data_IF_348152898018
#
_entry.id   IF_348152898018
#
_cell.length_a   1.000
_cell.length_b   1.000
_cell.length_c   1.000
_cell.angle_alpha   90.00
_cell.angle_beta   90.00
_cell.angle_gamma   90.00
#
_symmetry.space_group_name_H-M   'P 1'
#
loop_
_entity.id
_entity.type
_entity.pdbx_description
1 polymer ?
#
# COMPACT_ATOMS: atom_id res chain seq x y z
N UNK A 1 31.21 -3.08 -8.63
CA UNK A 1 29.14 -3.56 -8.13
C UNK A 1 29.02 -3.74 -6.71
N UNK A 2 27.65 -2.76 -6.94
CA UNK A 2 27.31 -2.60 -5.24
C UNK A 2 26.31 -3.32 -5.15
N UNK A 3 26.39 -3.83 -3.61
CA UNK A 3 25.45 -4.99 -3.11
C UNK A 3 24.37 -3.99 -3.11
N UNK A 4 24.15 -3.17 -2.12
CA UNK A 4 23.25 -1.86 -1.84
C UNK A 4 22.03 -1.98 -3.00
N UNK A 5 22.76 -1.95 -4.25
CA UNK A 5 21.52 -1.86 -5.06
C UNK A 5 20.95 -3.64 -6.08
N UNK A 6 21.04 -4.45 -4.82
CA UNK A 6 20.73 -5.53 -5.32
C UNK A 6 19.90 -5.94 -4.12
N UNK A 7 19.30 -4.56 -3.63
CA UNK A 7 18.30 -4.51 -2.59
C UNK A 7 17.01 -5.13 -3.28
N UNK A 8 16.36 -6.36 -2.44
CA UNK A 8 15.08 -7.11 -2.81
C UNK A 8 14.50 -5.69 -3.37
N UNK A 9 13.43 -6.56 -4.28
CA UNK A 9 12.29 -5.49 -5.06
C UNK A 9 11.17 -5.24 -3.92
N UNK A 10 11.47 -5.37 -3.20
CA UNK A 10 10.38 -5.85 -1.74
C UNK A 10 9.78 -4.15 -1.94
N UNK A 11 8.58 -4.34 -1.35
CA UNK A 11 8.00 -2.89 -1.33
C UNK A 11 7.47 -2.50 -0.08
N UNK A 12 7.70 -1.81 0.60
CA UNK A 12 6.70 -1.24 1.50
C UNK A 12 5.43 -0.83 1.63
N UNK A 13 4.03 -1.46 1.79
CA UNK A 13 2.83 -1.03 1.67
C UNK A 13 2.31 -0.90 3.18
N UNK A 14 1.79 0.09 3.29
CA UNK A 14 0.45 0.48 4.26
C UNK A 14 -0.66 1.16 4.00
N UNK A 15 -1.39 0.64 4.67
CA UNK A 15 -2.68 0.44 4.82
C UNK A 15 -3.09 1.74 5.79
N UNK A 16 -4.02 2.63 5.57
CA UNK A 16 -4.15 3.59 6.18
C UNK A 16 -5.41 3.49 6.83
N UNK A 17 -5.86 3.21 7.89
CA UNK A 17 -7.28 3.22 8.87
C UNK A 17 -7.30 2.45 9.78
N UNK A 18 -8.32 2.89 10.38
CA UNK A 18 -8.90 2.06 11.62
C UNK A 18 -9.79 0.79 11.29
N UNK A 19 -9.48 0.38 10.99
CA UNK A 19 -10.35 -1.01 10.82
C UNK A 19 -11.71 -1.52 10.31
N UNK A 20 -11.71 -0.28 9.64
CA UNK A 20 -12.70 -0.23 8.77
C UNK A 20 -13.32 -1.12 7.65
N UNK A 21 -14.62 -1.49 7.17
CA UNK A 21 -14.87 -2.78 6.08
C UNK A 21 -14.06 -2.43 5.09
N UNK A 22 -13.98 -0.72 4.39
CA UNK A 22 -13.10 -0.21 3.14
C UNK A 22 -11.81 -0.41 3.54
N UNK A 23 -10.76 -0.75 4.67
CA UNK A 23 -10.11 -0.53 4.93
C UNK A 23 -9.43 -2.22 4.72
N UNK A 24 -10.02 -2.98 5.53
CA UNK A 24 -10.05 -4.45 5.14
C UNK A 24 -10.25 -5.08 3.79
N UNK A 25 -10.83 -4.25 3.10
CA UNK A 25 -10.97 -4.48 1.40
C UNK A 25 -10.17 -4.38 0.80
N UNK A 26 -9.47 -2.74 1.08
CA UNK A 26 -8.07 -2.39 0.85
C UNK A 26 -6.91 -3.25 0.90
N UNK A 27 -6.72 -3.89 2.30
CA UNK A 27 -5.92 -4.74 2.41
C UNK A 27 -5.66 -6.16 1.91
N UNK A 28 -6.82 -6.84 1.84
CA UNK A 28 -7.31 -7.70 1.06
C UNK A 28 -6.79 -7.59 -0.42
N UNK A 29 -7.32 -6.85 -1.16
CA UNK A 29 -7.31 -6.41 -2.26
C UNK A 29 -5.47 -6.18 -3.10
N UNK A 30 -5.01 -5.44 -1.68
CA UNK A 30 -3.60 -5.14 -2.18
C UNK A 30 -2.60 -6.76 -1.97
N UNK A 31 -3.31 -7.58 -1.48
CA UNK A 31 -2.58 -8.62 -1.10
C UNK A 31 -2.94 -9.84 -2.37
N UNK A 32 -3.78 -9.59 -2.87
CA UNK A 32 -4.40 -10.50 -4.10
C UNK A 32 -3.48 -9.67 -5.68
N UNK A 33 -3.65 -8.61 -5.44
CA UNK A 33 -3.32 -7.59 -6.35
C UNK A 33 -1.07 -8.10 -6.25
N UNK A 34 -0.61 -8.38 -5.42
CA UNK A 34 0.72 -8.64 -4.79
C UNK A 34 1.30 -9.96 -5.61
N UNK A 35 -0.12 -11.02 -5.01
CA UNK A 35 -0.19 -12.35 -5.19
C UNK A 35 0.25 -12.35 -7.15
N UNK A 36 -0.70 -11.74 -7.28
CA UNK A 36 -0.86 -11.86 -8.74
C UNK A 36 -0.05 -11.52 -9.62
N UNK A 37 0.60 -10.44 -9.16
CA UNK A 37 1.65 -9.77 -10.07
C UNK A 37 3.01 -10.25 -9.59
N UNK A 38 3.42 -11.61 -8.86
CA UNK A 38 4.54 -11.95 -8.16
C UNK A 38 4.90 -11.30 -7.45
N UNK A 39 4.99 -9.46 -6.79
CA UNK A 39 5.93 -8.51 -6.01
C UNK A 39 5.66 -9.28 -4.91
N UNK A 40 6.79 -9.27 -4.58
CA UNK A 40 7.58 -8.96 -2.81
C UNK A 40 6.92 -8.20 -2.44
N UNK A 41 5.99 -7.87 -1.15
CA UNK A 41 6.04 -6.42 -0.32
C UNK A 41 5.73 -7.02 1.07
N UNK A 42 5.82 -6.15 1.61
CA UNK A 42 5.85 -6.12 2.96
C UNK A 42 4.56 -5.14 3.07
N UNK A 43 3.28 -5.48 4.04
CA UNK A 43 1.96 -5.15 3.56
C UNK A 43 1.82 -4.73 5.29
N UNK A 44 1.66 -3.76 5.78
CA UNK A 44 1.31 -3.19 6.90
C UNK A 44 0.03 -2.58 7.10
N UNK A 45 -0.53 -2.45 8.80
CA UNK A 45 -1.54 -1.31 9.04
C UNK A 45 -1.34 -0.04 9.85
N UNK A 46 -1.83 1.23 8.88
CA UNK A 46 -1.32 1.93 10.27
C UNK A 46 -2.83 2.60 10.61
N UNK A 47 -3.29 2.39 11.78
CA UNK A 47 -4.50 2.45 12.17
C UNK A 47 -4.46 3.39 13.19
N UNK A 48 -3.17 4.33 14.22
CA UNK A 48 -3.23 5.18 14.70
C UNK A 48 -3.29 6.47 14.04
N UNK A 49 -4.17 7.49 14.50
CA UNK A 49 -4.77 8.54 13.69
C UNK A 49 -3.39 9.84 13.48
N UNK A 50 -2.92 9.46 14.77
CA UNK A 50 -1.54 10.73 14.53
C UNK A 50 -1.17 9.85 13.91
N UNK A 51 -0.35 8.82 13.36
CA UNK A 51 0.64 8.38 12.26
C UNK A 51 -0.04 8.72 11.23
N UNK A 52 -1.31 8.52 10.57
CA UNK A 52 -2.51 8.51 9.61
C UNK A 52 -1.86 9.88 9.07
N UNK A 53 -1.79 10.98 10.10
CA UNK A 53 -1.89 12.18 9.94
C UNK A 53 -0.71 12.89 9.21
N UNK A 54 0.36 11.94 9.91
CA UNK A 54 2.08 12.34 9.35
C UNK A 54 1.88 11.99 7.95
N UNK A 55 1.26 11.11 7.45
CA UNK A 55 1.50 11.17 5.36
C UNK A 55 0.58 11.59 5.11
N UNK A 56 -0.59 13.06 6.09
CA UNK A 56 -0.61 13.86 5.16
C UNK A 56 -2.19 13.65 4.56
N UNK A 57 -2.71 12.67 5.18
CA UNK A 57 -4.19 12.10 4.50
C UNK A 57 -5.25 12.45 5.72
N UNK A 58 -6.10 12.81 5.39
CA UNK A 58 -6.75 13.19 6.24
C UNK A 58 -8.44 12.29 5.84
N UNK A 59 -8.26 11.39 4.93
CA UNK A 59 -9.52 10.58 3.92
C UNK A 59 -8.65 9.17 4.41
N UNK A 60 -9.73 8.20 4.50
CA UNK A 60 -9.64 6.55 4.92
C UNK A 60 -10.22 5.75 4.07
N UNK A 61 -10.24 4.83 3.50
CA UNK A 61 -8.61 4.35 3.67
C UNK A 61 -7.42 5.00 2.53
N UNK A 62 -6.68 4.88 2.71
CA UNK A 62 -5.29 5.34 2.04
C UNK A 62 -4.49 4.30 1.41
N UNK A 63 -3.41 4.29 0.56
CA UNK A 63 -2.92 3.41 0.46
C UNK A 63 -1.03 3.96 -0.02
N UNK A 64 -0.25 3.57 0.54
CA UNK A 64 0.83 4.32 0.53
C UNK A 64 1.83 3.25 0.56
N UNK A 65 2.46 3.19 -0.60
CA UNK A 65 3.63 2.77 -1.22
C UNK A 65 5.30 3.21 -1.04
N UNK A 66 6.22 2.45 -0.65
CA UNK A 66 7.48 3.18 -0.23
C UNK A 66 7.58 4.37 0.22
N UNK A 67 6.26 5.20 0.84
CA UNK A 67 6.38 5.99 1.90
C UNK A 67 5.22 6.95 1.02
N UNK A 68 5.02 6.90 -0.24
CA UNK A 68 4.56 7.79 -0.86
C UNK A 68 2.72 7.53 -1.14
N UNK A 69 2.03 8.50 -0.60
CA UNK A 69 0.40 8.15 -0.61
C UNK A 69 0.27 8.27 -1.88
N UNK A 70 -0.32 6.46 -2.75
CA UNK A 70 -0.58 6.74 -3.90
C UNK A 70 -2.15 6.78 -4.63
N UNK A 71 -2.92 6.50 -3.40
CA UNK A 71 -4.76 6.56 -3.30
C UNK A 71 -4.99 6.60 -1.69
N UNK A 72 -6.42 7.67 -2.00
CA UNK A 72 -6.80 7.85 -0.86
C UNK A 72 -8.13 8.22 -0.63
N UNK A 73 -9.13 7.40 0.03
CA UNK A 73 -10.40 7.82 0.04
C UNK A 73 -11.38 6.49 -0.93
N UNK A 74 -10.66 6.08 -1.50
CA UNK A 74 -11.50 4.80 -1.99
C UNK A 74 -10.81 3.31 -1.93
N UNK A 75 -11.38 2.15 -2.08
CA UNK A 75 -11.33 1.46 -2.62
C UNK A 75 -11.03 0.92 -3.94
N UNK A 76 -9.74 0.53 -4.77
CA UNK A 76 -9.24 0.76 -6.24
C UNK A 76 -10.13 -0.58 -6.65
N UNK A 77 -10.04 -0.72 -7.97
CA UNK A 77 -10.15 -2.26 -8.79
C UNK A 77 -8.94 -2.87 -8.72
N UNK A 78 -9.12 -4.18 -9.25
CA UNK A 78 -7.91 -5.09 -9.34
C UNK A 78 -6.59 -4.67 -9.92
N UNK A 79 -7.11 -4.09 -10.82
CA UNK A 79 -6.63 -3.40 -11.80
C UNK A 79 -6.28 -2.36 -11.76
N UNK A 80 -6.61 -1.76 -11.35
CA UNK A 80 -6.01 -0.41 -11.22
C UNK A 80 -4.70 -0.60 -9.99
N UNK A 81 -4.89 -1.57 -8.95
CA UNK A 81 -3.93 -1.51 -7.56
C UNK A 81 -2.78 -2.38 -8.51
N UNK A 82 -2.98 -2.98 -9.13
CA UNK A 82 -2.12 -3.85 -9.63
C UNK A 82 -1.19 -2.90 -10.59
N UNK A 83 -1.75 -2.13 -11.22
CA UNK A 83 -0.90 -0.86 -12.10
C UNK A 83 -0.39 0.06 -10.69
N UNK A 84 -0.46 0.26 -10.21
CA UNK A 84 -0.25 1.12 -8.89
C UNK A 84 0.64 1.27 -8.55
N UNK A 85 0.84 -0.85 -8.04
CA UNK A 85 1.92 -1.46 -7.18
C UNK A 85 3.18 -1.70 -8.39
N UNK A 86 2.58 -2.12 -9.57
CA UNK A 86 3.87 -2.05 -10.25
C UNK A 86 4.50 -0.72 -10.81
N UNK A 87 3.75 0.66 -10.72
CA UNK A 87 4.33 1.26 -11.28
C UNK A 87 5.41 2.03 -10.24
N UNK A 88 5.38 1.49 -9.17
CA UNK A 88 6.31 2.15 -7.84
C UNK A 88 7.37 0.95 -7.42
N UNK A 89 7.57 0.49 -9.14
CA UNK A 89 8.92 -0.50 -8.53
C UNK A 89 9.94 -0.23 -8.69
#
# INVERSE_FOLDING_TARGET
MDFQNLKPTQMDIKILGSGCPKCRALEKAANEALSEAGLIATVSKVEDIVEIMKFGVMTTPALVVDGQVVLKGRVPSAAELKRLLTQNQ
#
